data_IF_483194582340
#
_entry.id   IF_483194582340
#
_cell.length_a   1.000
_cell.length_b   1.000
_cell.length_c   1.000
_cell.angle_alpha   90.00
_cell.angle_beta   90.00
_cell.angle_gamma   90.00
#
_symmetry.space_group_name_H-M   'P 1'
#
loop_
_entity.id
_entity.type
_entity.pdbx_description
1 polymer ?
#
# COMPACT_ATOMS: atom_id res chain seq x y z
N UNK A 1 24.07 6.39 16.33
CA UNK A 1 22.84 5.48 16.54
C UNK A 1 22.94 4.58 15.55
N UNK A 2 22.85 3.12 15.72
CA UNK A 2 22.36 2.05 15.28
C UNK A 2 21.71 2.16 13.95
N UNK A 3 21.82 1.80 12.99
CA UNK A 3 21.17 1.89 11.63
C UNK A 3 19.71 1.13 11.58
N UNK A 4 19.41 0.12 12.22
CA UNK A 4 18.21 -0.57 13.21
C UNK A 4 17.44 0.38 13.37
N UNK A 5 17.64 1.21 14.34
CA UNK A 5 17.03 2.28 15.04
C UNK A 5 16.48 3.79 14.08
N UNK A 6 16.53 3.85 13.23
CA UNK A 6 16.12 5.12 12.34
C UNK A 6 14.91 4.66 11.23
N UNK A 7 13.81 5.31 11.76
CA UNK A 7 12.24 5.09 10.87
C UNK A 7 13.00 5.50 9.53
N UNK A 8 12.00 5.10 8.51
CA UNK A 8 12.66 5.39 7.01
C UNK A 8 12.89 6.37 6.62
N UNK A 9 11.98 7.67 7.08
CA UNK A 9 12.48 9.07 6.55
C UNK A 9 13.25 9.61 7.23
N UNK A 10 14.13 9.44 8.39
CA UNK A 10 15.64 9.22 8.69
C UNK A 10 17.24 8.86 8.31
N UNK A 11 16.80 7.57 7.93
CA UNK A 11 17.52 6.60 6.80
C UNK A 11 17.76 7.43 5.82
N UNK A 12 16.64 7.94 5.01
CA UNK A 12 16.69 8.59 3.46
C UNK A 12 17.47 10.18 4.23
N UNK A 13 17.22 10.54 5.14
CA UNK A 13 17.37 11.92 5.92
C UNK A 13 16.32 13.10 5.06
N UNK A 14 15.23 12.31 4.87
CA UNK A 14 13.89 13.09 4.65
C UNK A 14 13.11 13.87 5.71
N UNK A 15 12.57 14.45 5.27
CA UNK A 15 11.39 15.32 6.49
C UNK A 15 9.98 14.49 6.00
N UNK A 16 9.65 13.43 7.08
CA UNK A 16 8.13 13.14 7.38
C UNK A 16 6.80 13.95 6.61
N UNK A 17 6.79 13.64 5.79
CA UNK A 17 6.12 14.16 4.62
C UNK A 17 5.51 13.23 3.61
N UNK A 18 4.40 13.47 3.35
CA UNK A 18 3.20 12.60 2.50
C UNK A 18 3.19 13.37 0.61
N UNK A 19 4.22 14.14 0.46
CA UNK A 19 4.77 14.42 -0.95
C UNK A 19 5.89 14.80 -1.15
N UNK A 20 6.44 13.38 -1.59
CA UNK A 20 7.90 12.90 -1.75
C UNK A 20 8.52 13.49 -3.07
N UNK A 21 9.24 13.57 -3.70
CA UNK A 21 9.91 14.11 -5.02
C UNK A 21 10.22 12.33 -5.41
N UNK A 22 9.80 12.28 -6.04
CA UNK A 22 10.15 10.64 -6.41
C UNK A 22 11.62 10.52 -7.46
N UNK A 23 12.23 11.56 -8.15
CA UNK A 23 13.30 11.75 -8.75
C UNK A 23 14.45 11.67 -7.68
N UNK A 24 14.28 12.55 -6.71
CA UNK A 24 15.18 13.03 -5.86
C UNK A 24 15.00 11.71 -4.15
N UNK A 25 14.10 11.33 -4.61
CA UNK A 25 13.79 9.64 -3.53
C UNK A 25 15.06 8.79 -4.26
N UNK A 26 14.80 8.55 -5.39
CA UNK A 26 15.50 7.64 -6.31
C UNK A 26 16.71 7.97 -6.01
N UNK A 27 17.42 9.00 -6.44
CA UNK A 27 18.93 9.57 -6.57
C UNK A 27 19.41 8.89 -5.50
N UNK A 28 18.57 9.43 -4.21
CA UNK A 28 18.83 8.91 -2.52
C UNK A 28 19.34 7.49 -2.33
N UNK A 29 18.35 6.75 -2.98
CA UNK A 29 18.55 5.67 -3.01
C UNK A 29 19.60 4.99 -3.41
N UNK A 30 19.84 5.53 -5.03
CA UNK A 30 21.27 5.08 -5.73
C UNK A 30 22.41 5.40 -4.59
N UNK A 31 22.44 6.67 -4.01
CA UNK A 31 23.61 6.89 -3.38
C UNK A 31 23.88 6.22 -1.82
N UNK A 32 22.60 5.75 -0.91
CA UNK A 32 22.72 5.47 -0.03
C UNK A 32 23.54 3.20 -0.53
N UNK A 33 22.96 2.91 -1.47
CA UNK A 33 23.12 1.88 -2.17
C UNK A 33 24.59 1.61 -2.65
N UNK A 34 24.83 2.27 -3.23
CA UNK A 34 26.80 2.61 -3.65
C UNK A 34 27.17 2.89 -2.14
N UNK A 35 26.75 3.30 -1.25
CA UNK A 35 27.51 3.41 0.19
C UNK A 35 27.59 2.13 1.12
N UNK A 36 26.67 1.55 1.16
CA UNK A 36 26.07 0.30 2.06
C UNK A 36 26.42 -0.94 0.78
N UNK A 37 26.98 -1.13 -0.45
CA UNK A 37 26.90 -2.22 -0.97
C UNK A 37 27.94 -3.53 -0.53
N UNK A 38 26.92 -4.58 -0.28
CA UNK A 38 27.92 -5.89 0.55
C UNK A 38 29.56 -5.59 -0.06
N UNK A 39 30.06 -5.84 -1.53
CA UNK A 39 31.25 -5.36 -1.96
C UNK A 39 32.78 -4.69 -1.73
N UNK A 40 31.86 -3.61 -0.66
CA UNK A 40 32.64 -2.73 -0.45
C UNK A 40 33.08 -3.12 1.03
N UNK A 41 32.45 -3.89 2.17
CA UNK A 41 32.38 -4.54 3.07
C UNK A 41 33.06 -6.14 3.03
N UNK A 42 33.61 -7.00 2.01
CA UNK A 42 33.60 -7.94 1.98
C UNK A 42 35.31 -8.29 2.06
N UNK A 43 35.96 -7.21 2.51
CA UNK A 43 37.20 -7.00 3.56
C UNK A 43 37.21 -6.52 4.63
N UNK A 44 36.03 -6.56 5.08
CA UNK A 44 35.95 -5.79 6.62
C UNK A 44 35.62 -6.81 7.44
N UNK A 45 35.55 -6.81 9.31
CA UNK A 45 35.44 -7.12 9.43
C UNK A 45 33.48 -7.87 9.83
N UNK A 46 33.68 -8.95 10.32
CA UNK A 46 32.43 -9.94 10.41
C UNK A 46 31.04 -8.52 11.07
N UNK A 47 31.22 -7.96 12.01
CA UNK A 47 30.45 -7.15 11.98
C UNK A 47 30.01 -6.06 11.14
N UNK A 48 30.98 -5.05 10.48
CA UNK A 48 31.17 -4.51 9.79
C UNK A 48 30.03 -4.89 8.53
N UNK A 49 30.69 -6.34 8.45
CA UNK A 49 29.73 -6.92 6.99
C UNK A 49 27.71 -7.33 7.42
N UNK A 50 28.03 -7.89 8.92
CA UNK A 50 26.43 -7.61 9.00
C UNK A 50 25.70 -6.08 8.93
N UNK A 51 26.57 -5.39 9.14
CA UNK A 51 25.81 -4.05 9.64
C UNK A 51 25.60 -3.65 7.87
N UNK A 52 26.20 -4.00 7.19
CA UNK A 52 25.97 -3.51 5.59
C UNK A 52 25.04 -4.47 5.25
N UNK A 53 25.08 -5.66 5.28
CA UNK A 53 23.52 -6.17 4.87
C UNK A 53 22.42 -5.48 5.22
N UNK A 54 22.31 -5.33 7.14
CA UNK A 54 21.10 -4.73 7.55
C UNK A 54 20.54 -3.38 6.80
N UNK A 55 21.82 -2.43 6.45
CA UNK A 55 21.56 -1.84 5.78
C UNK A 55 20.89 -1.27 4.60
N UNK A 56 21.59 -2.63 3.79
CA UNK A 56 20.84 -2.66 1.86
C UNK A 56 19.16 -3.21 2.37
N UNK A 57 19.04 -3.92 3.46
CA UNK A 57 17.78 -4.80 4.15
C UNK A 57 17.22 -3.32 4.13
N UNK A 58 17.14 -2.78 4.38
CA UNK A 58 16.68 -1.55 5.38
C UNK A 58 16.58 -0.28 4.09
N UNK A 59 17.40 0.01 3.59
CA UNK A 59 17.40 0.38 2.49
C UNK A 59 16.68 0.09 1.06
N UNK A 60 16.13 -1.28 0.82
CA UNK A 60 15.30 -1.82 0.20
C UNK A 60 13.90 -1.81 0.59
N UNK A 61 13.46 -1.70 1.87
CA UNK A 61 12.17 -1.78 2.61
C UNK A 61 11.75 0.13 2.22
N UNK A 62 12.58 0.52 2.94
CA UNK A 62 12.70 2.12 2.88
C UNK A 62 11.77 2.60 1.92
N UNK A 63 12.80 2.31 0.34
CA UNK A 63 12.16 2.56 -0.40
C UNK A 63 11.32 2.19 -1.19
N UNK A 64 10.94 0.81 -1.30
CA UNK A 64 9.80 0.10 -1.81
C UNK A 64 8.25 0.97 -1.14
N UNK A 65 8.99 1.16 0.11
CA UNK A 65 7.84 1.83 1.31
C UNK A 65 7.53 3.55 0.96
N UNK A 66 8.60 4.20 0.79
CA UNK A 66 8.05 5.54 0.22
C UNK A 66 7.92 6.09 -1.24
N UNK A 67 8.44 4.92 -1.68
CA UNK A 67 8.08 5.94 -3.46
C UNK A 67 6.52 4.87 -3.76
N UNK A 68 6.08 4.44 -2.66
CA UNK A 68 4.49 4.13 -2.62
C UNK A 68 3.88 5.48 -2.54
N UNK A 69 2.75 5.76 -2.77
CA UNK A 69 2.30 7.04 -2.22
C UNK A 69 1.40 6.66 -1.20
N UNK A 70 0.99 5.01 -1.21
CA UNK A 70 -0.17 4.83 0.11
C UNK A 70 0.43 4.18 0.99
N UNK A 71 1.33 3.33 0.44
CA UNK A 71 2.85 2.60 1.65
C UNK A 71 3.36 3.68 2.50
N UNK A 72 3.39 4.54 1.80
CA UNK A 72 4.48 5.89 2.60
C UNK A 72 3.24 6.60 3.63
N UNK A 73 1.88 6.75 2.98
CA UNK A 73 0.77 7.16 3.98
C UNK A 73 0.64 6.04 5.05
N UNK A 74 0.40 5.00 5.01
CA UNK A 74 0.04 4.16 5.98
C UNK A 74 1.72 3.87 7.13
N UNK A 75 2.26 4.16 6.10
CA UNK A 75 3.85 4.57 6.94
C UNK A 75 3.98 5.42 8.34
N UNK A 76 3.61 6.63 7.43
CA UNK A 76 3.51 7.57 8.43
C UNK A 76 2.65 7.52 9.70
N UNK A 77 1.20 7.09 9.07
CA UNK A 77 0.38 7.35 9.95
C UNK A 77 0.82 6.10 11.08
N UNK A 78 1.34 4.97 11.02
CA UNK A 78 1.69 4.17 11.58
C UNK A 78 2.78 4.74 13.01
N UNK A 79 4.01 5.48 12.07
CA UNK A 79 4.99 6.66 12.89
C UNK A 79 3.97 7.53 13.98
N UNK A 80 2.91 7.60 13.76
CA UNK A 80 2.13 8.63 14.38
C UNK A 80 1.62 8.26 15.23
N UNK A 81 1.51 7.11 15.39
CA UNK A 81 0.40 6.28 16.34
C UNK A 81 -1.35 6.17 16.18
N UNK A 82 -1.32 6.40 14.47
CA UNK A 82 -2.45 6.18 13.90
C UNK A 82 -2.39 5.34 13.03
N UNK A 83 -2.18 3.70 13.17
CA UNK A 83 -2.22 2.65 12.38
C UNK A 83 -3.56 2.20 11.61
N UNK A 84 -3.66 1.87 10.44
CA UNK A 84 -4.53 1.34 10.01
C UNK A 84 -4.74 -0.24 10.38
N UNK A 85 -6.33 -0.26 11.02
CA UNK A 85 -6.61 -1.18 11.88
C UNK A 85 -6.61 -2.05 10.57
N UNK A 86 -6.62 -3.64 11.21
CA UNK A 86 -6.92 -4.29 10.34
C UNK A 86 -8.54 -4.63 10.46
N UNK A 87 -8.96 -4.24 9.12
CA UNK A 87 -10.30 -4.13 8.54
C UNK A 87 -11.08 -5.92 8.67
N UNK A 88 -11.65 -5.93 9.93
CA UNK A 88 -12.63 -6.84 9.90
C UNK A 88 -13.62 -6.72 8.94
N UNK A 89 -13.63 -8.04 8.21
CA UNK A 89 -14.61 -8.17 7.12
C UNK A 89 -15.99 -7.84 7.62
N UNK A 90 -16.08 -7.37 8.77
CA UNK A 90 -18.04 -6.82 9.40
C UNK A 90 -17.96 -5.33 9.53
N UNK A 91 -16.63 -4.49 9.29
CA UNK A 91 -16.62 -3.21 9.34
C UNK A 91 -17.24 -2.78 8.36
N UNK A 92 -18.29 -2.86 7.59
CA UNK A 92 -18.55 -2.55 6.17
C UNK A 92 -18.42 -0.59 6.29
N UNK A 93 -18.33 0.31 4.96
CA UNK A 93 -18.56 1.77 5.42
C UNK A 93 -19.75 1.57 5.03
N UNK A 94 -20.40 2.39 5.65
CA UNK A 94 -22.14 3.00 5.52
C UNK A 94 -22.20 3.01 4.19
N UNK A 95 -21.11 3.99 3.52
CA UNK A 95 -21.70 4.29 2.25
C UNK A 95 -21.10 3.79 1.35
N UNK A 96 -20.87 2.26 1.40
CA UNK A 96 -20.14 1.07 0.75
C UNK A 96 -21.59 0.14 0.86
N UNK A 97 -22.79 0.04 1.65
CA UNK A 97 -23.56 -0.82 1.83
C UNK A 97 -24.14 -1.66 0.84
N UNK A 98 -24.56 -0.73 0.02
CA UNK A 98 -25.55 -0.87 -0.70
C UNK A 98 -24.77 -1.87 -2.07
N UNK A 99 -23.60 -1.12 -2.52
CA UNK A 99 -22.48 -2.23 -3.32
C UNK A 99 -22.52 -3.57 -2.79
N UNK A 100 -21.82 -3.66 -1.60
CA UNK A 100 -21.34 -4.65 -0.58
C UNK A 100 -22.33 -5.43 -1.15
N UNK A 101 -24.06 -5.17 -0.71
CA UNK A 101 -25.05 -6.01 -1.12
C UNK A 101 -25.59 -6.76 -2.47
N UNK A 102 -25.84 -5.66 -3.28
CA UNK A 102 -25.50 -6.23 -4.96
C UNK A 102 -24.43 -7.02 -5.20
N UNK A 103 -23.26 -6.69 -4.77
CA UNK A 103 -22.00 -7.57 -5.18
C UNK A 103 -22.39 -8.90 -4.06
N UNK A 104 -22.80 -9.38 -3.16
CA UNK A 104 -22.70 -11.01 -2.74
C UNK A 104 -24.06 -11.66 -3.05
N UNK A 105 -25.20 -10.51 -3.91
CA UNK A 105 -26.20 -11.53 -4.61
C UNK A 105 -25.69 -11.74 -6.20
N UNK A 106 -25.04 -10.96 -6.33
CA UNK A 106 -24.38 -11.40 -7.83
C UNK A 106 -23.25 -12.71 -7.66
N UNK A 107 -22.18 -12.58 -6.46
CA UNK A 107 -21.87 -13.72 -6.39
C UNK A 107 -22.32 -14.63 -6.05
N UNK A 108 -23.35 -15.41 -5.33
CA UNK A 108 -24.78 -16.00 -5.14
C UNK A 108 -25.14 -16.57 -6.64
N UNK A 109 -25.29 -15.76 -7.34
CA UNK A 109 -26.29 -16.16 -8.58
C UNK A 109 -25.36 -16.36 -9.76
N UNK A 110 -24.27 -16.29 -9.55
CA UNK A 110 -22.73 -16.62 -10.47
C UNK A 110 -22.37 -17.91 -10.10
N UNK A 111 -22.38 -18.50 -8.76
CA UNK A 111 -22.20 -19.58 -8.39
C UNK A 111 -23.53 -20.84 -8.71
N UNK A 112 -24.50 -20.51 -9.01
CA UNK A 112 -26.12 -20.79 -9.45
C UNK A 112 -25.86 -21.21 -11.51
N UNK A 113 -25.17 -20.29 -11.78
CA UNK A 113 -24.54 -20.44 -13.50
C UNK A 113 -25.22 -19.57 -14.41
N UNK A 114 -25.57 -18.24 -13.13
CA UNK A 114 -26.92 -17.26 -14.27
C UNK A 114 -25.57 -16.40 -14.58
N UNK A 115 -25.25 -16.55 -16.45
CA UNK A 115 -25.02 -15.72 -17.18
C UNK A 115 -25.32 -14.09 -16.88
N UNK A 116 -26.04 -14.14 -16.36
CA UNK A 116 -26.40 -12.55 -16.53
C UNK A 116 -25.86 -11.81 -15.13
N UNK A 117 -26.02 -13.01 -14.12
CA UNK A 117 -24.63 -12.43 -12.48
C UNK A 117 -23.21 -12.18 -13.39
N UNK A 118 -22.66 -12.71 -14.59
CA UNK A 118 -21.27 -12.16 -14.81
C UNK A 118 -21.22 -10.82 -15.13
N UNK A 119 -22.15 -10.74 -16.19
CA UNK A 119 -22.66 -9.18 -16.87
C UNK A 119 -23.19 -7.92 -15.42
N UNK A 120 -23.39 -8.41 -14.76
CA UNK A 120 -23.63 -7.81 -13.25
C UNK A 120 -22.34 -7.86 -12.28
N UNK A 121 -21.36 -8.09 -12.45
CA UNK A 121 -20.29 -8.73 -12.05
C UNK A 121 -19.01 -7.71 -12.41
N UNK A 122 -19.07 -7.77 -14.02
CA UNK A 122 -18.03 -7.08 -14.48
C UNK A 122 -18.50 -5.47 -14.69
N UNK A 123 -20.17 -5.40 -14.71
CA UNK A 123 -20.59 -3.56 -14.27
C UNK A 123 -20.02 -3.29 -13.12
N UNK A 124 -19.94 -4.30 -11.56
CA UNK A 124 -20.03 -3.84 -10.22
C UNK A 124 -18.54 -3.37 -10.44
N UNK A 125 -17.33 -3.89 -11.03
CA UNK A 125 -16.15 -3.85 -11.35
C UNK A 125 -15.82 -2.40 -11.99
N UNK A 126 -16.34 -1.88 -12.44
CA UNK A 126 -16.24 -0.83 -13.44
C UNK A 126 -16.82 0.49 -12.15
N UNK A 127 -17.61 -0.06 -11.53
CA UNK A 127 -18.08 0.85 -10.07
C UNK A 127 -17.10 1.03 -9.40
N UNK A 128 -16.31 -0.14 -9.31
CA UNK A 128 -15.10 0.08 -8.28
C UNK A 128 -13.88 0.45 -8.73
N UNK A 129 -13.66 0.59 -10.43
CA UNK A 129 -12.36 0.91 -10.70
C UNK A 129 -12.58 2.31 -10.76
N UNK A 130 -13.72 2.96 -10.89
CA UNK A 130 -13.79 4.83 -10.73
C UNK A 130 -14.21 4.91 -9.75
N UNK A 131 -14.74 3.79 -8.56
CA UNK A 131 -14.80 4.90 -7.34
C UNK A 131 -13.43 4.84 -6.39
N UNK A 132 -12.62 3.57 -6.99
CA UNK A 132 -11.11 3.79 -6.42
C UNK A 132 -10.25 4.68 -6.79
N UNK A 133 -10.41 5.33 -8.39
CA UNK A 133 -9.96 6.16 -8.75
C UNK A 133 -10.20 8.04 -8.32
N UNK A 134 -11.50 7.67 -7.69
CA UNK A 134 -12.10 9.01 -6.96
C UNK A 134 -11.26 9.33 -5.53
N UNK A 135 -11.17 7.59 -4.83
CA UNK A 135 -10.56 7.79 -3.96
C UNK A 135 -9.34 8.04 -3.56
N UNK A 136 -8.54 7.56 -4.76
CA UNK A 136 -6.91 8.19 -5.00
C UNK A 136 -7.28 9.55 -5.25
N UNK A 137 -7.66 10.37 -6.12
CA UNK A 137 -7.69 11.66 -6.34
C UNK A 137 -8.12 12.31 -4.98
N UNK A 138 -9.14 11.96 -4.11
CA UNK A 138 -9.17 12.67 -2.69
C UNK A 138 -7.70 12.44 -1.87
N UNK A 139 -7.23 11.32 -1.59
CA UNK A 139 -5.96 10.89 -1.11
C UNK A 139 -4.71 12.00 -1.57
N UNK A 140 -5.06 12.49 -3.27
CA UNK A 140 -3.58 13.12 -4.04
C UNK A 140 -3.87 14.51 -2.93
N UNK A 141 -5.28 14.95 -2.99
CA UNK A 141 -5.78 16.33 -2.61
C UNK A 141 -5.29 16.41 -0.84
N UNK A 142 -5.15 15.46 -0.32
CA UNK A 142 -5.19 15.57 1.25
C UNK A 142 -3.87 15.34 1.50
N UNK A 143 -2.75 14.60 0.61
CA UNK A 143 -1.12 14.66 0.75
C UNK A 143 -1.01 16.00 0.40
N UNK A 144 -1.70 16.31 -0.58
CA UNK A 144 -1.09 17.97 -0.94
C UNK A 144 -1.22 18.92 -0.17
N UNK A 145 -2.32 18.84 1.08
CA UNK A 145 -2.54 20.21 1.99
C UNK A 145 -2.33 19.15 3.39
N UNK A 146 -1.27 18.40 3.36
CA UNK A 146 -0.64 17.65 4.63
C UNK A 146 -0.05 18.95 5.23
N UNK A 147 0.01 19.62 6.53
CA UNK A 147 1.01 20.36 6.91
C UNK A 147 1.56 19.17 8.49
N UNK A 148 2.44 18.93 8.73
CA UNK A 148 2.83 18.20 9.99
C UNK A 148 1.77 18.63 11.02
N UNK A 149 1.39 19.24 11.03
CA UNK A 149 -0.35 19.09 12.14
C UNK A 149 -1.42 17.67 12.00
N UNK A 150 -0.97 17.16 13.28
CA UNK A 150 -1.93 15.97 13.78
C UNK A 150 -3.12 15.92 12.81
N UNK A 151 -3.90 17.13 12.79
CA UNK A 151 -5.48 17.33 12.53
C UNK A 151 -5.98 16.42 11.48
N UNK A 152 -4.91 16.67 10.20
CA UNK A 152 -5.34 15.78 8.95
C UNK A 152 -5.16 14.40 9.08
N UNK A 153 -4.52 14.08 10.12
CA UNK A 153 -4.48 12.37 9.70
C UNK A 153 -5.38 11.17 9.89
N UNK A 154 -6.54 11.73 11.13
CA UNK A 154 -7.66 11.09 11.04
C UNK A 154 -8.38 10.33 9.62
N UNK A 155 -8.08 12.08 8.70
CA UNK A 155 -8.93 11.85 7.87
C UNK A 155 -8.19 10.82 6.78
N UNK A 156 -7.11 11.50 6.73
CA UNK A 156 -6.21 10.17 5.73
C UNK A 156 -6.58 8.72 6.34
N UNK A 157 -6.69 8.51 7.38
CA UNK A 157 -6.72 6.98 7.42
C UNK A 157 -8.26 7.05 7.34
N UNK A 158 -9.53 7.60 7.36
CA UNK A 158 -10.55 7.30 7.58
C UNK A 158 -10.69 7.04 5.77
N UNK A 159 -9.58 7.44 4.24
CA UNK A 159 -9.88 7.68 3.55
C UNK A 159 -9.13 6.32 2.88
N UNK A 160 -8.26 6.13 3.93
CA UNK A 160 -6.91 4.69 3.33
C UNK A 160 -7.90 3.54 3.48
N UNK A 161 -8.18 3.68 4.67
CA UNK A 161 -9.22 2.22 4.79
C UNK A 161 -10.33 1.76 3.86
N UNK A 162 -11.65 3.22 3.61
CA UNK A 162 -12.10 2.85 2.35
C UNK A 162 -11.15 2.77 1.08
N UNK A 163 -9.93 3.28 0.64
CA UNK A 163 -9.45 2.71 0.43
C UNK A 163 -9.33 1.06 -0.11
N UNK A 164 -8.93 0.69 0.95
CA UNK A 164 -8.61 -0.60 1.30
C UNK A 164 -9.36 -1.61 1.16
N UNK A 165 -10.97 -0.96 1.84
CA UNK A 165 -11.99 -2.02 1.72
C UNK A 165 -12.65 -2.28 -0.10
N UNK A 166 -12.79 -0.94 -0.99
CA UNK A 166 -12.63 -1.12 -2.50
C UNK A 166 -11.81 -2.28 -3.03
N UNK A 167 -10.38 -1.83 -2.50
CA UNK A 167 -9.16 -3.17 -3.06
C UNK A 167 -9.84 -4.27 -2.95
N UNK A 168 -10.49 -4.42 -2.00
CA UNK A 168 -11.35 -5.86 -1.21
C UNK A 168 -12.23 -6.43 -2.23
N UNK A 169 -12.87 -5.49 -2.61
CA UNK A 169 -14.04 -5.80 -3.11
C UNK A 169 -13.74 -6.01 -4.53
N UNK A 170 -12.89 -5.13 -5.13
CA UNK A 170 -12.63 -5.52 -6.76
C UNK A 170 -11.32 -6.75 -6.85
N UNK A 171 -10.58 -7.34 -5.34
CA UNK A 171 -10.24 -8.67 -5.81
C UNK A 171 -11.11 -9.84 -5.94
N UNK A 172 -12.49 -9.66 -4.67
CA UNK A 172 -13.21 -10.64 -4.81
C UNK A 172 -14.07 -10.86 -6.39
N UNK A 173 -14.38 -9.56 -7.09
CA UNK A 173 -14.85 -9.43 -8.23
C UNK A 173 -13.90 -10.21 -9.07
N UNK A 174 -12.63 -9.95 -9.46
CA UNK A 174 -11.61 -10.16 -9.74
C UNK A 174 -11.48 -11.88 -9.99
N UNK A 175 -11.60 -12.14 -8.43
CA UNK A 175 -11.53 -13.65 -8.36
C UNK A 175 -12.29 -14.64 -9.14
N UNK A 176 -13.51 -14.21 -8.96
CA UNK A 176 -14.97 -14.56 -9.25
C UNK A 176 -15.44 -14.78 -10.91
N UNK A 177 -14.62 -13.11 -11.53
CA UNK A 177 -14.76 -13.18 -12.76
C UNK A 177 -13.44 -14.43 -13.53
N UNK A 178 -12.66 -14.69 -13.07
CA UNK A 178 -11.05 -15.30 -13.42
C UNK A 178 -10.60 -16.35 -12.65
N UNK A 179 -11.80 -17.32 -12.38
CA UNK A 179 -11.21 -17.99 -11.42
C UNK A 179 -10.27 -19.37 -11.63
N UNK A 180 -9.59 -19.29 -13.02
CA UNK A 180 -7.83 -20.02 -13.29
C UNK A 180 -7.07 -19.26 -12.97
N UNK A 181 -7.24 -17.61 -12.81
CA UNK A 181 -6.02 -17.30 -12.89
C UNK A 181 -6.09 -17.20 -11.32
N UNK A 182 -7.08 -17.00 -10.30
CA UNK A 182 -6.93 -17.52 -8.98
C UNK A 182 -6.01 -18.83 -8.34
N UNK A 183 -5.81 -19.25 -9.49
CA UNK A 183 -5.40 -20.94 -9.00
C UNK A 183 -3.83 -20.81 -9.21
N UNK A 184 -3.47 -20.26 -10.21
CA UNK A 184 -1.79 -19.87 -9.94
C UNK A 184 -1.10 -19.83 -9.11
N UNK A 185 -0.62 -20.43 -8.42
CA UNK A 185 0.67 -20.13 -7.42
C UNK A 185 1.54 -18.50 -7.48
N UNK A 186 1.54 -17.64 -7.22
CA UNK A 186 2.20 -16.52 -7.21
C UNK A 186 4.34 -17.29 -6.87
N UNK A 187 4.56 -17.51 -8.08
CA UNK A 187 5.93 -17.59 -7.96
C UNK A 187 6.30 -16.16 -7.24
N UNK A 188 6.82 -16.36 -6.32
CA UNK A 188 8.19 -15.32 -5.56
C UNK A 188 8.83 -15.48 -6.13
N UNK A 189 9.04 -14.31 -7.20
CA UNK A 189 10.61 -14.32 -7.64
C UNK A 189 11.45 -13.61 -6.89
N UNK A 190 12.77 -14.58 -6.16
CA UNK A 190 13.84 -14.14 -5.60
C UNK A 190 14.29 -13.00 -6.20
#
# INVERSE_FOLDING_TARGET
MPIASKNFFQFFGLEPKLCVDADALQKRFYELSRQWHPDRFSRKSAAEQAEALEATSLLNDSYRTLKDPVKRAEYLLKEEGFPIGEQRSKDVPPELLEEVFELNMALEELKGGDDDARRQLESTRVKFVVMQAEIDKQLQSLFANYDATTQGLPEIRGVLNRRRYVDNLLRDVDRALNPAAAASPVEERL
#
